data_IF_346200303594
#
_entry.id   IF_346200303594
#
_cell.length_a   1.000
_cell.length_b   1.000
_cell.length_c   1.000
_cell.angle_alpha   90.00
_cell.angle_beta   90.00
_cell.angle_gamma   90.00
#
_symmetry.space_group_name_H-M   'P 1'
#
loop_
_entity.id
_entity.type
_entity.pdbx_description
1 polymer ?
#
# COMPACT_ATOMS: atom_id res chain seq x y z
N UNK A 1 -14.37 -35.54 34.07
CA UNK A 1 -15.23 -34.17 33.87
C UNK A 1 -13.95 -33.82 32.91
N UNK A 2 -14.37 -33.68 31.37
CA UNK A 2 -14.92 -33.08 30.71
C UNK A 2 -14.99 -31.58 30.49
N UNK A 3 -14.39 -31.16 29.40
CA UNK A 3 -14.43 -29.70 28.92
C UNK A 3 -13.09 -28.87 28.87
N UNK A 4 -12.34 -29.17 28.32
CA UNK A 4 -11.02 -27.82 27.43
C UNK A 4 -12.16 -27.31 26.58
N UNK A 5 -12.88 -26.41 27.25
CA UNK A 5 -13.58 -25.67 26.39
C UNK A 5 -12.81 -24.54 25.30
N UNK A 6 -12.91 -25.03 23.72
CA UNK A 6 -12.50 -24.12 22.25
C UNK A 6 -12.06 -22.90 23.06
N UNK A 7 -10.90 -22.52 23.13
CA UNK A 7 -10.64 -20.56 23.12
C UNK A 7 -9.61 -21.07 21.60
N UNK A 8 -10.14 -20.73 20.58
CA UNK A 8 -10.05 -20.81 19.50
C UNK A 8 -10.74 -19.65 19.30
N UNK A 9 -9.55 -18.65 19.82
CA UNK A 9 -9.59 -17.17 19.27
C UNK A 9 -9.61 -17.09 17.88
N UNK A 10 -10.09 -16.29 16.27
CA UNK A 10 -10.83 -16.19 15.26
C UNK A 10 -9.78 -15.96 14.43
N UNK A 11 -8.74 -17.23 14.00
CA UNK A 11 -8.29 -17.18 12.63
C UNK A 11 -9.33 -16.51 11.53
N UNK A 12 -10.22 -17.09 11.56
CA UNK A 12 -11.20 -16.36 10.18
C UNK A 12 -11.83 -14.43 10.57
N UNK A 13 -11.46 -14.05 11.18
CA UNK A 13 -11.41 -12.31 11.42
C UNK A 13 -10.31 -11.62 11.06
N UNK A 14 -8.83 -12.20 11.39
CA UNK A 14 -8.12 -11.40 10.90
C UNK A 14 -8.01 -11.75 9.15
N UNK A 15 -8.20 -13.14 8.67
CA UNK A 15 -8.88 -13.60 7.06
C UNK A 15 -9.63 -12.75 6.59
N UNK A 16 -10.54 -12.28 7.01
CA UNK A 16 -12.07 -11.38 6.21
C UNK A 16 -11.24 -9.73 6.46
N UNK A 17 -10.45 -9.09 7.53
CA UNK A 17 -10.06 -8.20 7.48
C UNK A 17 -8.67 -8.09 6.23
N UNK A 18 -7.82 -9.12 5.97
CA UNK A 18 -7.06 -9.06 5.40
C UNK A 18 -7.16 -9.57 3.79
N UNK A 19 -8.25 -9.67 3.84
CA UNK A 19 -9.46 -10.23 2.27
C UNK A 19 -10.18 -8.40 2.10
N UNK A 20 -10.45 -8.12 2.63
CA UNK A 20 -11.87 -6.57 2.60
C UNK A 20 -9.81 -5.23 2.46
N UNK A 21 -9.14 -5.43 3.11
CA UNK A 21 -7.97 -4.74 2.55
C UNK A 21 -7.51 -5.16 1.67
N UNK A 22 -6.95 -6.17 0.93
CA UNK A 22 -6.97 -6.69 -0.30
C UNK A 22 -7.78 -5.97 -1.39
N UNK A 23 -9.04 -6.17 -1.01
CA UNK A 23 -10.05 -5.71 -2.58
C UNK A 23 -10.10 -4.24 -2.17
N UNK A 24 -9.93 -3.26 -1.11
CA UNK A 24 -9.65 -2.25 -1.24
C UNK A 24 -8.43 -1.36 -1.99
N UNK A 25 -7.28 -2.25 -1.96
CA UNK A 25 -6.32 -1.90 -2.52
C UNK A 25 -6.04 -1.92 -4.35
N UNK A 26 -6.97 -2.79 -4.96
CA UNK A 26 -7.27 -3.04 -6.53
C UNK A 26 -7.58 -1.52 -6.84
N UNK A 27 -6.61 -0.98 -7.11
CA UNK A 27 -6.69 0.22 -7.89
C UNK A 27 -7.04 -0.18 -9.47
N UNK A 28 -8.26 -0.01 -9.71
CA UNK A 28 -8.04 0.28 -11.31
C UNK A 28 -7.02 0.80 -12.49
N UNK A 29 -6.71 0.18 -12.55
CA UNK A 29 -5.25 1.28 -13.99
C UNK A 29 -6.17 0.99 -15.19
N UNK A 30 -7.41 1.78 -15.37
CA UNK A 30 -7.69 2.24 -16.49
C UNK A 30 -6.88 2.76 -17.34
N UNK A 31 -5.85 1.92 -17.99
CA UNK A 31 -4.77 2.53 -19.33
C UNK A 31 -5.40 3.93 -20.47
N UNK A 32 -5.18 5.21 -20.12
CA UNK A 32 -5.77 6.07 -21.25
C UNK A 32 -4.73 6.00 -22.19
N UNK A 33 -5.49 5.28 -23.08
CA UNK A 33 -4.73 5.25 -24.91
C UNK A 33 -4.76 6.35 -25.22
N UNK A 34 -5.44 7.32 -25.07
CA UNK A 34 -5.63 8.60 -25.67
C UNK A 34 -4.10 9.50 -25.32
N UNK A 35 -3.09 9.35 -25.86
CA UNK A 35 -2.03 10.21 -26.70
C UNK A 35 -1.64 10.88 -25.85
N UNK A 36 -1.00 10.37 -24.35
CA UNK A 36 -0.91 10.67 -22.83
C UNK A 36 0.42 10.38 -22.54
N UNK A 37 1.47 10.61 -21.76
CA UNK A 37 2.33 10.58 -21.04
C UNK A 37 1.43 8.86 -20.06
N UNK A 38 2.39 8.00 -20.17
CA UNK A 38 1.98 6.93 -19.42
C UNK A 38 1.72 7.52 -17.74
N UNK A 39 0.56 7.21 -17.12
CA UNK A 39 0.38 7.65 -15.74
C UNK A 39 1.48 6.77 -15.13
N UNK A 40 2.18 7.61 -13.67
CA UNK A 40 3.64 7.01 -13.17
C UNK A 40 2.71 6.97 -11.44
N UNK A 41 2.55 6.14 -10.71
CA UNK A 41 2.53 6.02 -9.08
C UNK A 41 3.59 5.28 -8.34
N UNK A 42 3.50 6.01 -7.62
CA UNK A 42 4.98 5.93 -6.62
C UNK A 42 4.41 5.41 -5.23
N UNK A 43 4.80 4.70 -5.11
CA UNK A 43 4.21 3.26 -3.69
C UNK A 43 5.66 3.64 -2.56
N UNK A 44 5.13 4.08 -1.24
CA UNK A 44 6.29 4.06 -0.38
C UNK A 44 5.70 2.81 0.81
N UNK A 45 6.82 2.28 0.96
CA UNK A 45 6.53 0.86 1.62
C UNK A 45 6.90 1.44 3.00
N UNK A 46 6.04 0.72 4.41
CA UNK A 46 6.25 1.37 5.49
C UNK A 46 7.43 1.02 6.01
N UNK A 47 8.23 2.03 7.15
CA UNK A 47 9.63 1.70 6.90
C UNK A 47 9.63 2.55 9.02
N UNK A 48 8.46 2.36 9.79
CA UNK A 48 8.39 2.81 11.10
C UNK A 48 9.63 3.78 11.16
N UNK A 49 10.20 4.10 12.22
CA UNK A 49 10.87 5.33 12.37
C UNK A 49 12.17 5.65 11.03
N UNK A 50 12.56 4.60 10.40
CA UNK A 50 13.37 4.63 8.99
C UNK A 50 12.76 5.60 7.96
N UNK A 51 11.48 5.78 8.11
CA UNK A 51 10.33 6.45 6.72
C UNK A 51 11.02 7.35 6.40
N UNK A 52 11.58 8.27 7.10
CA UNK A 52 12.66 9.55 6.83
C UNK A 52 13.20 9.66 5.80
N UNK A 53 13.76 8.02 5.24
CA UNK A 53 14.81 8.15 4.14
C UNK A 53 13.81 8.09 2.38
N UNK A 54 12.56 7.99 2.93
CA UNK A 54 11.92 7.90 1.73
C UNK A 54 11.87 9.95 1.11
N UNK A 55 12.28 10.90 2.07
CA UNK A 55 12.35 11.92 1.42
C UNK A 55 13.25 12.04 0.66
N UNK A 56 14.76 11.28 1.09
CA UNK A 56 15.42 10.93 0.24
C UNK A 56 15.30 10.73 -1.16
N UNK A 57 14.42 9.95 -1.47
CA UNK A 57 13.54 9.41 -2.57
C UNK A 57 13.05 10.62 -3.73
N UNK A 58 12.36 10.79 -2.79
CA UNK A 58 11.65 12.23 -3.40
C UNK A 58 11.91 13.60 -3.77
N UNK A 59 12.98 13.89 -2.93
CA UNK A 59 13.87 14.66 -3.29
C UNK A 59 14.52 14.29 -4.94
N UNK A 60 15.06 13.21 -4.74
CA UNK A 60 15.77 12.73 -6.09
C UNK A 60 14.87 12.58 -7.34
N UNK A 61 13.61 12.09 -7.37
CA UNK A 61 12.56 12.10 -8.07
C UNK A 61 12.27 14.11 -8.74
N UNK A 62 12.34 14.87 -7.74
CA UNK A 62 11.57 16.08 -7.87
C UNK A 62 13.20 16.77 -8.84
N UNK A 63 14.18 16.62 -8.26
CA UNK A 63 15.46 16.72 -8.97
C UNK A 63 15.55 16.54 -10.26
N UNK A 64 15.37 14.82 -10.87
CA UNK A 64 15.26 14.52 -12.12
C UNK A 64 13.69 14.40 -12.85
N UNK A 65 12.61 15.84 -12.10
CA UNK A 65 11.63 15.81 -12.85
C UNK A 65 11.07 14.72 -13.28
N UNK A 66 11.23 13.75 -12.57
CA UNK A 66 10.39 12.39 -13.41
C UNK A 66 8.96 13.05 -12.51
N UNK A 67 7.42 13.00 -13.89
CA UNK A 67 6.29 13.32 -13.41
C UNK A 67 5.24 11.94 -12.43
N UNK A 68 4.98 12.49 -11.10
CA UNK A 68 4.37 11.20 -10.72
C UNK A 68 3.21 11.55 -10.42
N UNK A 69 1.96 10.98 -10.93
CA UNK A 69 0.76 11.50 -10.65
C UNK A 69 -0.32 10.77 -9.52
N UNK A 70 0.65 10.08 -9.30
CA UNK A 70 -0.35 9.20 -7.65
C UNK A 70 1.14 8.83 -6.90
N UNK A 71 0.48 8.66 -5.59
CA UNK A 71 1.19 8.67 -4.10
C UNK A 71 0.51 7.69 -3.41
N UNK A 72 0.80 6.47 -3.20
CA UNK A 72 0.24 5.67 -1.86
C UNK A 72 1.04 5.42 -1.09
N UNK A 73 0.75 4.92 0.19
CA UNK A 73 2.05 5.06 1.28
C UNK A 73 1.44 4.16 1.96
N UNK A 74 2.49 2.98 3.33
CA UNK A 74 1.59 2.77 4.12
C UNK A 74 2.77 3.01 5.50
N UNK A 75 1.40 3.77 6.40
CA UNK A 75 2.14 3.81 7.68
C UNK A 75 3.23 5.21 7.43
N UNK A 76 4.75 4.92 7.76
CA UNK A 76 5.02 5.89 7.57
C UNK A 76 6.15 6.22 6.76
N UNK A 77 6.04 5.40 5.25
CA UNK A 77 6.06 5.17 3.96
C UNK A 77 5.26 6.33 3.78
#
# INVERSE_FOLDING_TARGET
>A
MSRNRFFIKPIGACLVFAALAVTAAHGEDAGDERIGRPRVGLVLGGGGARGAAHIGVLKELERLRIPIDAIAGTSMG
#
